data_IF_040461272183
#
_entry.id   IF_040461272183
#
_cell.length_a   1.000
_cell.length_b   1.000
_cell.length_c   1.000
_cell.angle_alpha   90.00
_cell.angle_beta   90.00
_cell.angle_gamma   90.00
#
_symmetry.space_group_name_H-M   'P 1'
#
loop_
_entity.id
_entity.type
_entity.pdbx_description
1 polymer ?
#
# COMPACT_ATOMS: atom_id res chain seq x y z
N UNK A 1 11.93 -7.45 -0.40
CA UNK A 1 10.74 -6.68 -0.49
C UNK A 1 10.04 -6.23 -1.80
N UNK A 2 8.53 -6.88 -2.25
CA UNK A 2 7.98 -6.53 -3.35
C UNK A 2 6.61 -5.48 -3.15
N UNK A 3 6.07 -4.49 -3.71
CA UNK A 3 4.70 -4.19 -3.20
C UNK A 3 3.69 -4.39 -4.44
N UNK A 4 2.63 -5.05 -4.01
CA UNK A 4 1.42 -5.60 -4.62
C UNK A 4 0.36 -4.60 -4.64
N UNK A 5 -0.33 -4.12 -5.70
CA UNK A 5 -1.21 -3.33 -5.71
C UNK A 5 -2.18 -3.91 -5.94
N UNK A 6 -3.59 -4.12 -5.70
CA UNK A 6 -5.18 -4.88 -6.39
C UNK A 6 -5.97 -3.86 -6.33
N UNK A 7 -6.15 -2.88 -7.27
CA UNK A 7 -7.08 -1.91 -7.71
C UNK A 7 -8.55 -2.33 -8.47
N UNK A 8 -9.61 -2.36 -6.85
CA UNK A 8 -11.06 -2.48 -7.38
C UNK A 8 -11.80 -1.39 -7.36
N UNK A 9 -12.80 -1.54 -7.54
CA UNK A 9 -13.80 -0.87 -7.96
C UNK A 9 -14.38 -0.30 -6.52
N UNK A 10 -14.72 -0.87 -5.64
CA UNK A 10 -14.80 -0.47 -4.06
C UNK A 10 -13.48 -0.19 -3.37
N UNK A 11 -12.42 -0.57 -3.15
CA UNK A 11 -11.25 -0.79 -2.61
C UNK A 11 -10.03 -0.66 -3.22
N UNK A 12 -9.00 0.06 -2.89
CA UNK A 12 -7.70 -0.65 -3.54
C UNK A 12 -6.93 -1.51 -2.17
N UNK A 13 -6.14 -2.35 -2.47
CA UNK A 13 -5.41 -2.76 -1.50
C UNK A 13 -4.00 -2.83 -1.53
N UNK A 14 -3.20 -2.67 -0.80
CA UNK A 14 -1.58 -2.61 -1.06
C UNK A 14 -1.09 -3.16 -0.33
N UNK A 15 -0.09 -4.19 -0.15
CA UNK A 15 0.49 -5.68 0.58
C UNK A 15 1.96 -5.43 0.23
N UNK A 16 2.88 -5.70 1.05
CA UNK A 16 4.12 -5.87 0.86
C UNK A 16 4.55 -6.96 1.13
N UNK A 17 5.52 -7.55 0.55
CA UNK A 17 6.07 -9.29 0.90
C UNK A 17 7.63 -9.21 1.13
N UNK A 18 7.76 -9.95 1.73
CA UNK A 18 9.11 -9.75 1.82
C UNK A 18 9.87 -11.17 0.86
N UNK A 19 10.67 -11.46 0.60
CA UNK A 19 11.57 -12.04 -0.04
C UNK A 19 11.23 -14.05 -0.25
N UNK A 20 10.65 -14.06 1.03
CA UNK A 20 10.26 -15.90 1.31
C UNK A 20 8.68 -15.69 0.79
N UNK A 21 8.31 -14.04 0.46
CA UNK A 21 6.79 -14.25 -0.14
C UNK A 21 5.88 -14.01 0.89
N UNK A 22 5.93 -13.96 2.24
CA UNK A 22 5.50 -13.62 3.44
C UNK A 22 4.60 -12.42 3.41
N UNK A 23 3.61 -11.53 3.55
CA UNK A 23 2.94 -10.44 3.82
C UNK A 23 3.55 -9.40 4.77
N UNK A 24 4.30 -8.73 4.99
CA UNK A 24 4.62 -7.87 5.72
C UNK A 24 4.09 -6.89 6.42
N UNK A 25 3.22 -6.50 5.45
CA UNK A 25 2.26 -5.41 5.49
C UNK A 25 0.95 -5.40 4.21
N UNK A 26 -0.52 -5.04 4.77
CA UNK A 26 -1.28 -4.87 4.32
C UNK A 26 -2.32 -3.73 4.72
N UNK A 27 -2.53 -2.53 3.58
CA UNK A 27 -3.58 -1.81 3.99
C UNK A 27 -4.78 -1.25 3.28
N UNK A 28 -5.52 -0.73 3.09
CA UNK A 28 -6.82 -0.74 2.95
C UNK A 28 -6.97 0.84 2.27
N UNK A 29 -6.70 1.30 1.23
CA UNK A 29 -7.93 2.56 0.48
C UNK A 29 -9.61 2.42 0.19
N UNK A 30 -10.09 3.33 0.18
CA UNK A 30 -11.59 3.74 -1.04
C UNK A 30 -10.57 3.81 -2.55
N UNK A 31 -11.40 3.21 -3.37
CA UNK A 31 -11.18 3.58 -4.82
C UNK A 31 -11.91 4.87 -4.64
N UNK A 32 -10.96 5.78 -5.50
CA UNK A 32 -11.55 7.26 -5.57
C UNK A 32 -10.53 7.66 -6.58
N UNK A 33 -11.07 7.83 -7.66
CA UNK A 33 -10.99 8.39 -9.14
C UNK A 33 -9.84 9.77 -8.92
N UNK A 34 -10.32 10.68 -7.81
CA UNK A 34 -9.68 12.23 -7.82
C UNK A 34 -8.91 12.06 -7.28
N UNK A 35 -8.26 10.72 -6.17
CA UNK A 35 -6.90 11.08 -5.62
C UNK A 35 -5.54 10.88 -7.05
N UNK A 36 -4.72 11.82 -6.19
CA UNK A 36 -3.33 11.93 -6.97
C UNK A 36 -2.59 10.68 -6.62
N UNK A 37 -1.49 10.79 -7.51
CA UNK A 37 -0.27 9.88 -7.28
C UNK A 37 0.59 10.66 -5.95
N UNK A 38 0.50 11.79 -5.63
CA UNK A 38 1.43 11.54 -4.30
C UNK A 38 0.37 11.93 -3.05
N UNK A 39 -0.61 12.08 -3.60
CA UNK A 39 -1.88 11.13 -1.70
C UNK A 39 -1.53 10.33 -1.77
N UNK A 40 -1.49 9.26 -2.68
CA UNK A 40 -1.27 7.70 -2.41
C UNK A 40 0.25 7.22 -2.24
N UNK A 41 0.96 8.61 -2.37
CA UNK A 41 2.52 7.91 -1.97
C UNK A 41 2.97 8.47 -0.48
N UNK A 42 2.25 9.66 -0.32
CA UNK A 42 2.48 10.13 1.08
C UNK A 42 1.43 9.64 2.35
N UNK A 43 0.20 8.64 1.66
CA UNK A 43 -1.00 8.10 2.96
C UNK A 43 0.28 6.37 2.62
N UNK A 44 0.84 6.07 1.88
CA UNK A 44 1.40 4.76 1.69
C UNK A 44 2.64 4.48 2.79
N UNK A 45 3.19 5.84 2.37
CA UNK A 45 4.87 5.29 2.72
C UNK A 45 4.68 5.96 4.74
N UNK A 46 3.67 6.75 5.17
CA UNK A 46 3.53 6.89 6.14
C UNK A 46 2.88 5.42 6.64
N UNK A 47 1.97 4.76 6.51
CA UNK A 47 1.81 3.68 6.80
C UNK A 47 2.36 2.72 7.08
N UNK A 48 3.80 2.63 6.24
CA UNK A 48 4.96 1.59 5.78
C UNK A 48 5.58 2.08 7.15
N UNK A 49 6.02 3.41 7.20
CA UNK A 49 6.67 4.03 8.43
C UNK A 49 6.50 3.84 9.79
N UNK A 50 4.96 3.81 10.38
CA UNK A 50 4.28 3.65 11.15
C UNK A 50 4.83 1.80 11.77
N UNK A 51 4.77 0.98 10.68
CA UNK A 51 4.35 -0.37 10.97
C UNK A 51 6.17 -1.13 10.72
N UNK A 52 6.84 -0.04 10.63
CA UNK A 52 8.62 -0.08 10.38
C UNK A 52 8.71 -0.91 9.22
N UNK A 53 8.65 -0.71 8.28
CA UNK A 53 8.87 -1.03 6.94
C UNK A 53 9.41 0.11 6.28
N UNK A 54 10.82 0.21 6.21
CA UNK A 54 11.79 1.23 5.53
C UNK A 54 12.01 0.94 4.28
N UNK A 55 12.07 1.69 3.11
CA UNK A 55 11.91 1.87 1.79
C UNK A 55 13.20 0.89 0.99
#
# INVERSE_FOLDING_TARGET
MLLAIDSGNTNIVFAVFDDAGKTVGEWRSSSDSERTADEFGIWLIKLMELDGIER
#
